data_IF_174923760150
#
_entry.id   IF_174923760150
#
_cell.length_a   1.000
_cell.length_b   1.000
_cell.length_c   1.000
_cell.angle_alpha   90.00
_cell.angle_beta   90.00
_cell.angle_gamma   90.00
#
_symmetry.space_group_name_H-M   'P 1'
#
loop_
_entity.id
_entity.type
_entity.pdbx_description
1 polymer ?
#
# COMPACT_ATOMS: atom_id res chain seq x y z
N UNK A 1 13.08 -0.86 7.96
CA UNK A 1 12.49 -2.30 7.48
C UNK A 1 13.26 -4.07 7.88
N UNK A 2 12.70 -4.66 7.47
CA UNK A 2 13.09 -6.04 8.15
C UNK A 2 14.14 -6.88 7.33
N UNK A 3 14.61 -7.76 7.64
CA UNK A 3 15.59 -8.75 7.14
C UNK A 3 15.10 -9.00 5.33
N UNK A 4 16.28 -8.96 5.05
CA UNK A 4 16.15 -9.18 3.10
C UNK A 4 15.15 -8.45 2.36
N UNK A 5 14.74 -7.17 2.63
CA UNK A 5 13.59 -6.20 1.53
C UNK A 5 14.77 -5.89 0.71
N UNK A 6 14.50 -6.03 -0.74
CA UNK A 6 14.95 -5.19 -1.51
C UNK A 6 14.31 -4.17 -1.91
N UNK A 7 14.67 -2.97 -2.34
CA UNK A 7 14.27 -1.99 -3.12
C UNK A 7 14.71 -1.35 -3.92
N UNK A 8 13.95 -1.36 -5.47
CA UNK A 8 14.77 -1.20 -6.73
C UNK A 8 15.02 0.54 -6.89
N UNK A 9 15.78 0.57 -8.06
CA UNK A 9 15.46 1.81 -8.35
C UNK A 9 14.53 2.60 -8.59
N UNK A 10 14.69 4.10 -8.19
CA UNK A 10 13.73 5.08 -8.05
C UNK A 10 12.23 4.75 -7.49
N UNK A 11 12.82 4.13 -6.94
CA UNK A 11 11.65 3.77 -5.45
C UNK A 11 11.31 4.74 -3.97
N UNK A 12 10.49 5.11 -3.83
CA UNK A 12 10.03 6.17 -2.66
C UNK A 12 9.37 5.42 -1.93
N UNK A 13 10.12 5.26 -0.57
CA UNK A 13 9.69 4.51 0.95
C UNK A 13 9.69 5.48 1.85
N UNK A 14 8.53 5.84 2.42
CA UNK A 14 8.49 7.16 3.59
C UNK A 14 7.38 6.82 4.48
N UNK A 15 8.34 6.52 5.97
CA UNK A 15 7.27 6.42 6.78
C UNK A 15 6.37 5.30 6.66
N UNK A 16 7.20 4.15 6.25
CA UNK A 16 6.59 2.77 6.34
C UNK A 16 7.00 1.47 6.80
N UNK A 17 6.27 0.49 7.73
CA UNK A 17 6.76 -0.70 8.10
C UNK A 17 6.66 -1.31 6.81
N UNK A 18 7.92 -2.10 6.56
CA UNK A 18 8.07 -3.49 5.78
C UNK A 18 8.99 -4.35 6.63
N UNK A 19 8.21 -5.40 5.79
CA UNK A 19 8.91 -6.76 6.79
C UNK A 19 9.42 -7.68 5.77
N UNK A 20 10.00 -8.96 6.62
CA UNK A 20 10.94 -9.50 5.70
C UNK A 20 10.99 -10.24 4.44
N UNK A 21 11.54 -10.20 3.36
CA UNK A 21 11.79 -11.01 2.18
C UNK A 21 10.65 -10.20 1.05
N UNK A 22 10.51 -8.85 1.74
CA UNK A 22 9.47 -8.27 0.41
C UNK A 22 10.17 -7.72 -0.86
N UNK A 23 9.92 -7.62 -1.48
CA UNK A 23 10.45 -6.67 -2.63
C UNK A 23 9.74 -5.70 -3.37
N UNK A 24 10.42 -4.33 -3.87
CA UNK A 24 9.55 -3.31 -3.74
C UNK A 24 10.23 -2.82 -5.04
N UNK A 25 9.85 -3.00 -6.33
CA UNK A 25 10.86 -3.27 -7.80
C UNK A 25 11.02 -1.77 -8.32
N UNK A 26 11.23 -1.80 -9.53
CA UNK A 26 11.54 -0.38 -9.82
C UNK A 26 10.45 0.77 -9.85
N UNK A 27 10.61 2.04 -9.56
CA UNK A 27 9.18 3.23 -9.74
C UNK A 27 8.19 3.25 -8.99
N UNK A 28 8.36 2.46 -7.85
CA UNK A 28 7.12 2.17 -6.58
C UNK A 28 7.22 3.69 -5.85
N UNK A 29 6.17 3.77 -5.52
CA UNK A 29 5.93 5.29 -4.35
C UNK A 29 4.78 3.86 -3.26
N UNK A 30 5.04 4.10 -1.87
CA UNK A 30 4.71 3.80 -0.75
C UNK A 30 5.01 4.97 0.37
N UNK A 31 4.48 5.92 0.33
CA UNK A 31 4.46 6.72 1.12
C UNK A 31 3.40 7.00 2.42
N UNK A 32 4.08 7.80 3.48
CA UNK A 32 3.15 8.24 4.55
C UNK A 32 2.32 7.86 4.83
N UNK A 33 2.87 6.57 5.93
CA UNK A 33 2.36 5.54 6.08
C UNK A 33 2.70 4.54 7.41
N UNK A 34 2.71 5.60 8.37
CA UNK A 34 2.59 5.18 9.93
C UNK A 34 1.63 3.88 10.09
N UNK A 35 0.92 4.02 9.53
CA UNK A 35 -0.02 3.01 9.63
C UNK A 35 -0.48 1.97 7.95
N UNK A 36 0.90 2.19 7.46
CA UNK A 36 0.96 1.41 6.29
C UNK A 36 1.64 0.24 6.36
N UNK A 37 1.47 -1.03 6.85
CA UNK A 37 2.29 -2.15 6.74
C UNK A 37 2.11 -3.39 5.75
N UNK A 38 2.97 -3.42 5.14
CA UNK A 38 3.69 -4.24 4.27
C UNK A 38 3.87 -5.66 4.48
N UNK A 39 3.06 -6.93 4.93
CA UNK A 39 3.14 -7.95 5.18
C UNK A 39 5.11 -8.44 4.36
N UNK A 40 5.11 -9.79 4.81
CA UNK A 40 6.01 -10.32 4.46
C UNK A 40 6.00 -11.28 3.22
N UNK A 41 7.50 -11.09 2.58
CA UNK A 41 7.01 -12.35 1.31
C UNK A 41 6.14 -11.28 -0.19
N UNK A 42 5.88 -9.99 -0.04
CA UNK A 42 5.52 -9.45 -0.41
C UNK A 42 5.94 -8.92 -1.84
N UNK A 43 5.55 -9.21 -3.00
CA UNK A 43 6.25 -8.47 -4.45
C UNK A 43 5.33 -6.93 -5.09
N UNK A 44 5.90 -6.28 -4.96
CA UNK A 44 5.34 -4.86 -5.94
C UNK A 44 6.48 -4.81 -6.88
N UNK A 45 5.56 -4.83 -8.02
CA UNK A 45 6.45 -4.79 -9.43
C UNK A 45 5.90 -3.58 -10.14
N UNK A 46 6.97 -3.50 -10.79
CA UNK A 46 7.20 -1.76 -11.54
C UNK A 46 6.18 -0.60 -11.48
N UNK A 47 6.09 0.40 -11.15
CA UNK A 47 5.51 1.87 -11.30
C UNK A 47 3.82 1.42 -10.54
N UNK A 48 4.12 0.16 -9.42
CA UNK A 48 2.90 0.36 -8.34
C UNK A 48 3.12 1.56 -7.49
N UNK A 49 1.69 2.14 -6.98
CA UNK A 49 2.01 3.21 -6.36
C UNK A 49 0.69 2.73 -5.17
N UNK A 50 0.99 3.16 -3.80
CA UNK A 50 0.39 3.18 -2.57
C UNK A 50 -0.38 4.21 -2.24
N UNK A 51 -1.38 4.68 -2.79
CA UNK A 51 -1.56 6.45 -2.31
C UNK A 51 -1.99 6.39 -0.98
N UNK A 52 -1.64 7.76 -0.56
CA UNK A 52 -1.60 8.18 0.90
C UNK A 52 -1.93 9.13 0.97
N UNK A 53 -2.97 9.92 0.56
CA UNK A 53 -3.61 11.10 0.27
C UNK A 53 -4.23 11.29 -0.36
N UNK A 54 -5.98 12.16 0.04
CA UNK A 54 -6.86 12.81 -1.35
C UNK A 54 -6.62 13.63 -1.54
N UNK A 55 -6.25 14.57 -3.07
CA UNK A 55 -5.87 15.54 -3.69
C UNK A 55 -7.28 16.63 -3.58
N UNK A 56 -8.27 15.54 -4.04
CA UNK A 56 -9.76 15.88 -4.74
C UNK A 56 -11.22 16.04 -3.68
N UNK A 57 -10.93 15.64 -2.42
CA UNK A 57 -11.75 16.18 -1.61
C UNK A 57 -11.38 16.66 -0.74
N UNK A 58 -12.43 17.86 -0.30
CA UNK A 58 -12.53 18.99 0.98
C UNK A 58 -11.93 18.13 2.49
N UNK A 59 -13.00 17.18 2.58
CA UNK A 59 -13.05 16.52 3.54
C UNK A 59 -11.76 15.30 3.11
N UNK A 60 -10.43 15.18 3.89
CA UNK A 60 -9.49 14.93 3.62
C UNK A 60 -9.33 13.41 4.73
N UNK A 61 -10.35 12.95 5.24
CA UNK A 61 -9.99 12.40 6.55
C UNK A 61 -9.85 10.71 5.98
N UNK A 62 -9.26 10.01 6.39
CA UNK A 62 -9.36 8.47 5.54
C UNK A 62 -10.62 7.43 6.30
N UNK A 63 -11.16 7.05 5.76
CA UNK A 63 -12.37 6.14 5.65
C UNK A 63 -11.64 4.67 5.72
N UNK A 64 -12.06 3.77 6.15
CA UNK A 64 -11.96 1.99 5.70
C UNK A 64 -12.34 1.27 6.11
N UNK A 65 -12.93 0.54 4.84
CA UNK A 65 -13.75 -0.49 5.08
C UNK A 65 -13.04 -1.92 5.71
N UNK A 66 -13.11 -2.20 6.50
CA UNK A 66 -12.55 -3.56 7.10
C UNK A 66 -13.73 -4.19 7.48
N UNK A 67 -13.49 -5.55 6.71
CA UNK A 67 -15.27 -6.83 6.62
C UNK A 67 -16.70 -5.63 6.89
N UNK A 68 -17.19 -6.04 7.40
CA UNK A 68 -18.23 -4.59 7.20
C UNK A 68 -18.84 -4.31 8.25
N UNK A 69 -17.34 -2.97 8.51
CA UNK A 69 -17.29 -1.83 9.37
C UNK A 69 -16.73 -1.09 8.50
N UNK A 70 -16.94 0.23 8.60
CA UNK A 70 -15.72 1.57 8.22
C UNK A 70 -15.66 2.01 9.45
N UNK A 71 -14.38 1.89 9.32
CA UNK A 71 -13.57 2.75 10.73
C UNK A 71 -13.05 4.15 10.14
N UNK A 72 -13.29 5.52 10.80
CA UNK A 72 -12.76 6.59 10.46
C UNK A 72 -10.64 6.47 11.29
N UNK A 73 -10.20 6.26 10.26
CA UNK A 73 -9.09 6.55 10.95
C UNK A 73 -8.25 7.58 11.64
N UNK A 74 -9.11 8.94 11.63
CA UNK A 74 -9.07 9.99 12.18
C UNK A 74 -7.66 10.82 11.77
N UNK A 75 -7.06 9.96 10.18
CA UNK A 75 -6.19 10.61 9.71
C UNK A 75 -6.36 10.77 8.55
N UNK A 76 -5.65 12.39 7.95
CA UNK A 76 -5.59 12.42 6.98
C UNK A 76 -4.42 11.80 5.48
N UNK A 77 -3.61 11.13 6.21
CA UNK A 77 -2.92 10.59 5.57
C UNK A 77 -2.72 8.91 5.92
N UNK A 78 -3.13 7.75 5.21
CA UNK A 78 -2.72 6.10 5.79
C UNK A 78 -2.61 5.97 4.13
N UNK A 79 -1.78 5.01 3.92
CA UNK A 79 -1.32 4.21 2.87
C UNK A 79 -2.09 2.72 2.71
N UNK A 80 -1.33 1.62 3.15
CA UNK A 80 -2.18 0.32 2.25
C UNK A 80 -1.78 -0.53 3.66
N UNK A 81 -2.56 -1.42 4.14
CA UNK A 81 -2.11 -2.41 4.56
C UNK A 81 -2.09 -3.77 3.81
N UNK A 82 -1.26 -4.36 3.85
CA UNK A 82 -0.76 -5.66 2.38
C UNK A 82 -0.09 -6.99 3.78
N UNK A 83 -1.11 -7.56 3.18
CA UNK A 83 -1.12 -8.74 4.22
C UNK A 83 -0.03 -9.54 3.22
N UNK A 84 0.66 -10.81 3.78
CA UNK A 84 1.74 -11.64 3.30
C UNK A 84 1.30 -12.45 2.13
N UNK A 85 2.63 -12.21 1.72
CA UNK A 85 2.58 -13.24 0.06
C UNK A 85 1.75 -12.90 -0.83
N UNK A 86 1.05 -11.69 -1.10
CA UNK A 86 0.99 -10.82 -1.57
C UNK A 86 1.57 -9.75 -2.82
N UNK A 87 0.71 -10.42 -4.02
CA UNK A 87 1.26 -9.47 -5.20
C UNK A 87 0.50 -8.61 -5.83
N UNK A 88 1.39 -7.81 -5.94
CA UNK A 88 0.84 -6.30 -6.21
C UNK A 88 0.98 -5.90 -8.34
N UNK A 89 0.46 -6.10 -9.09
CA UNK A 89 0.74 -5.70 -10.60
C UNK A 89 1.50 -4.62 -10.45
N UNK A 90 2.11 -4.70 -12.31
CA UNK A 90 3.00 -3.49 -12.14
C UNK A 90 1.90 -2.17 -12.82
N UNK A 91 2.14 -1.23 -12.82
CA UNK A 91 1.39 0.04 -12.21
C UNK A 91 0.42 -0.13 -11.80
N UNK A 92 -0.16 -0.81 -10.82
CA UNK A 92 -1.18 -1.06 -10.10
C UNK A 92 -1.64 -0.26 -9.21
N UNK A 93 -2.52 1.03 -8.83
CA UNK A 93 -2.46 1.53 -7.57
C UNK A 93 -3.75 1.00 -6.49
N UNK A 94 -3.39 1.33 -5.40
CA UNK A 94 -3.67 0.93 -4.49
C UNK A 94 -4.39 2.74 -4.10
N UNK A 95 -5.49 2.49 -3.95
CA UNK A 95 -6.01 3.90 -3.04
C UNK A 95 -5.85 3.70 -1.54
N UNK A 96 -6.12 4.41 -1.16
CA UNK A 96 -5.52 5.22 0.40
C UNK A 96 -6.45 4.29 0.97
N UNK A 97 -5.61 3.88 2.59
CA UNK A 97 -6.66 3.34 3.29
C UNK A 97 -6.86 1.63 2.65
N UNK A 98 -6.44 1.40 1.75
CA UNK A 98 -6.73 -0.43 0.95
C UNK A 98 -5.97 -1.25 2.34
N UNK A 99 -6.82 -1.99 2.79
CA UNK A 99 -6.48 -3.70 3.07
C UNK A 99 -6.58 -4.79 2.52
N UNK A 100 -5.60 -5.30 2.16
CA UNK A 100 -5.57 -7.00 1.64
C UNK A 100 -5.48 -7.87 3.09
N UNK A 101 -5.90 -8.47 2.85
CA UNK A 101 -5.90 -10.05 2.95
C UNK A 101 -4.65 -10.68 2.59
N UNK A 102 -4.12 -11.82 3.25
CA UNK A 102 -2.88 -12.86 3.03
C UNK A 102 -2.88 -12.99 2.13
N UNK A 103 -1.72 -13.24 1.00
CA UNK A 103 -2.43 -13.80 -0.69
C UNK A 103 -2.96 -13.34 -1.30
N UNK A 104 -3.26 -12.14 -0.76
CA UNK A 104 -4.21 -11.44 -2.50
C UNK A 104 -3.33 -11.02 -3.54
N UNK A 105 -3.52 -11.23 -4.65
CA UNK A 105 -3.08 -10.83 -5.96
C UNK A 105 -3.67 -9.53 -6.64
N UNK A 106 -3.29 -8.16 -6.72
CA UNK A 106 -3.97 -6.97 -7.87
C UNK A 106 -3.06 -7.57 -9.14
N UNK A 107 -3.85 -6.87 -9.90
CA UNK A 107 -3.59 -7.23 -11.47
C UNK A 107 -2.78 -5.89 -12.15
N UNK A 108 -1.91 -5.87 -13.26
CA UNK A 108 -1.22 -5.00 -13.89
C UNK A 108 -2.26 -4.20 -14.03
N UNK A 109 -2.31 -2.34 -13.85
CA UNK A 109 -2.66 -1.88 -14.38
C UNK A 109 -4.51 -1.64 -13.78
N UNK A 110 -4.47 -2.42 -12.00
CA UNK A 110 -5.53 -2.40 -11.66
C UNK A 110 -5.49 -1.18 -10.75
N UNK A 111 -6.24 -0.18 -10.46
CA UNK A 111 -6.90 0.34 -9.56
C UNK A 111 -7.71 -0.37 -8.70
N UNK A 112 -7.51 -0.12 -7.25
CA UNK A 112 -7.89 -0.69 -6.14
C UNK A 112 -9.00 0.68 -5.06
N UNK A 113 -9.83 0.22 -5.28
CA UNK A 113 -10.44 1.64 -4.85
C UNK A 113 -11.24 0.69 -3.44
N UNK A 114 -10.94 2.02 -2.91
CA UNK A 114 -11.17 1.95 -1.01
C UNK A 114 -12.48 3.05 -0.75
N UNK A 115 -13.30 2.84 -0.05
CA UNK A 115 -14.15 4.02 -0.58
C UNK A 115 -14.72 5.38 -0.81
#
# INVERSE_FOLDING_TARGET
MDKSVNIGPSSEVKSSIICAKTAITHLNYIGNSTNSTIGQKVNFKGGSIAANHYNERADKRILVKCKNTVIDTGVEKFGALVGDNSRIGANAVLSLGTIFEKKSIVKRLELIEQL
#
